data_IF_953173949618
#
_entry.id   IF_953173949618
#
_cell.length_a   1.000
_cell.length_b   1.000
_cell.length_c   1.000
_cell.angle_alpha   90.00
_cell.angle_beta   90.00
_cell.angle_gamma   90.00
#
_symmetry.space_group_name_H-M   'P 1'
#
loop_
_entity.id
_entity.type
_entity.pdbx_description
1 polymer ?
#
# COMPACT_ATOMS: atom_id res chain seq x y z
N UNK A 1 6.26 -11.95 -17.26
CA UNK A 1 5.27 -11.41 -17.95
C UNK A 1 4.11 -10.92 -16.60
N UNK A 2 3.28 -9.65 -17.08
CA UNK A 2 2.19 -9.39 -16.00
C UNK A 2 1.08 -10.24 -15.82
N UNK A 3 0.52 -10.62 -14.72
CA UNK A 3 -1.18 -11.45 -14.80
C UNK A 3 -1.71 -10.82 -15.17
N UNK A 4 -2.72 -11.51 -16.37
CA UNK A 4 -4.28 -11.16 -16.70
C UNK A 4 -4.95 -10.21 -15.76
N UNK A 5 -5.30 -10.14 -14.83
CA UNK A 5 -5.80 -9.47 -13.88
C UNK A 5 -4.86 -7.91 -13.55
N UNK A 6 -3.71 -7.35 -13.64
CA UNK A 6 -3.61 -6.55 -13.55
C UNK A 6 -3.33 -5.61 -14.67
N UNK A 7 -3.90 -5.97 -16.13
CA UNK A 7 -4.25 -5.06 -17.41
C UNK A 7 -5.39 -4.89 -17.38
N UNK A 8 -6.64 -5.34 -17.01
CA UNK A 8 -7.73 -5.20 -16.69
C UNK A 8 -7.98 -3.63 -15.67
N UNK A 9 -8.50 -2.82 -15.83
CA UNK A 9 -8.80 -1.80 -15.05
C UNK A 9 -9.82 -2.05 -13.74
N UNK A 10 -11.16 -2.49 -14.60
CA UNK A 10 -12.01 -3.35 -13.58
C UNK A 10 -11.16 -3.98 -12.18
N UNK A 11 -10.57 -5.19 -12.83
CA UNK A 11 -9.73 -6.32 -11.85
C UNK A 11 -8.32 -5.65 -11.29
N UNK A 12 -7.53 -4.54 -11.64
CA UNK A 12 -6.98 -3.83 -10.79
C UNK A 12 -7.24 -2.72 -9.81
N UNK A 13 -8.51 -2.29 -9.87
CA UNK A 13 -8.93 -1.43 -8.82
C UNK A 13 -9.86 -2.45 -7.81
N UNK A 14 -10.33 -3.56 -8.03
CA UNK A 14 -10.68 -4.15 -7.08
C UNK A 14 -9.70 -4.82 -6.34
N UNK A 15 -8.74 -5.11 -6.73
CA UNK A 15 -7.56 -5.67 -5.95
C UNK A 15 -7.22 -4.01 -4.40
N UNK A 16 -7.24 -3.48 -5.43
CA UNK A 16 -6.72 -1.99 -4.79
C UNK A 16 -7.72 -1.84 -3.97
N UNK A 17 -8.96 -1.64 -3.80
CA UNK A 17 -10.11 -1.77 -3.31
C UNK A 17 -10.51 -2.62 -1.86
N UNK A 18 -9.76 -3.88 -2.34
CA UNK A 18 -9.76 -4.66 -1.03
C UNK A 18 -8.82 -4.72 -0.54
N UNK A 19 -7.75 -4.32 -1.13
CA UNK A 19 -6.57 -4.23 0.13
C UNK A 19 -6.63 -2.88 0.97
N UNK A 20 -7.38 -2.32 0.52
CA UNK A 20 -7.06 -0.77 1.04
C UNK A 20 -8.17 -0.84 2.49
N UNK A 21 -9.27 -1.41 1.81
CA UNK A 21 -10.77 -1.39 2.65
C UNK A 21 -10.41 -2.20 4.26
N UNK A 22 -9.19 -3.63 3.39
CA UNK A 22 -8.87 -4.22 4.94
C UNK A 22 -8.13 -3.40 6.20
N UNK A 23 -7.02 -2.78 4.99
CA UNK A 23 -6.17 -1.83 5.86
C UNK A 23 -6.57 -0.94 6.81
N UNK A 24 -7.51 0.04 5.93
CA UNK A 24 -8.73 0.66 6.93
C UNK A 24 -9.45 0.21 7.78
N UNK A 25 -9.63 -1.37 8.22
CA UNK A 25 -10.59 -2.04 9.02
C UNK A 25 -9.65 -1.87 10.15
N UNK A 26 -8.24 -2.94 9.82
CA UNK A 26 -7.34 -2.99 10.98
C UNK A 26 -6.96 -1.92 11.73
N UNK A 27 -6.52 -0.57 10.63
CA UNK A 27 -6.22 0.38 11.36
C UNK A 27 -7.29 1.17 12.16
N UNK A 28 -8.56 1.22 12.29
CA UNK A 28 -9.61 1.11 13.23
C UNK A 28 -9.28 0.55 14.51
N UNK A 29 -9.55 -0.52 14.39
CA UNK A 29 -9.32 -1.49 15.49
C UNK A 29 -8.33 -1.23 16.59
N UNK A 30 -6.60 -1.18 15.62
CA UNK A 30 -5.71 -0.29 16.04
C UNK A 30 -5.60 0.76 17.10
N UNK A 31 -6.98 1.73 16.02
CA UNK A 31 -6.83 2.83 17.30
C UNK A 31 -7.60 2.96 18.31
N UNK A 32 -8.69 2.01 18.51
CA UNK A 32 -9.53 1.58 19.27
C UNK A 32 -8.98 0.60 20.33
N UNK A 33 -7.86 0.11 20.15
CA UNK A 33 -7.19 -0.91 21.58
C UNK A 33 -5.85 0.24 21.84
N UNK A 34 -5.52 1.23 21.00
CA UNK A 34 -4.16 2.33 21.44
C UNK A 34 -5.22 2.78 22.52
N UNK A 35 -6.84 3.20 22.57
CA UNK A 35 -7.72 3.81 23.16
C UNK A 35 -8.39 3.36 24.43
N UNK A 36 -8.44 2.39 24.32
CA UNK A 36 -8.68 1.40 25.32
C UNK A 36 -7.43 1.14 26.64
N UNK A 37 -6.09 1.12 26.09
CA UNK A 37 -5.10 0.69 26.64
C UNK A 37 -4.51 -0.97 26.67
N UNK A 38 -5.09 -1.15 25.36
CA UNK A 38 -5.19 -2.86 25.25
C UNK A 38 -3.66 -2.95 24.46
N UNK A 39 -2.67 -3.15 24.93
CA UNK A 39 -1.33 -2.85 24.48
C UNK A 39 -1.24 -4.32 23.87
N UNK A 40 -1.18 -5.14 24.53
CA UNK A 40 -0.83 -6.50 23.64
C UNK A 40 -1.23 -6.26 22.15
N UNK A 41 -2.95 -6.72 22.14
CA UNK A 41 -3.37 -6.70 21.59
C UNK A 41 -3.38 -6.02 20.37
N UNK A 42 -3.04 -4.57 20.64
CA UNK A 42 -2.59 -3.64 20.02
C UNK A 42 -1.43 -3.47 18.82
N UNK A 43 -0.35 -4.13 20.02
CA UNK A 43 0.91 -4.55 18.98
C UNK A 43 0.42 -6.10 18.14
N UNK A 44 -0.34 -6.75 18.39
CA UNK A 44 -0.49 -8.07 17.42
C UNK A 44 -0.98 -7.24 16.51
N UNK A 45 -1.89 -6.31 16.17
CA UNK A 45 -2.84 -5.73 15.39
C UNK A 45 -1.82 -4.94 14.67
N UNK A 46 -0.63 -4.12 15.25
CA UNK A 46 0.00 -3.31 14.42
C UNK A 46 1.07 -4.58 13.91
N UNK A 47 1.49 -5.73 14.05
CA UNK A 47 2.36 -6.68 13.41
C UNK A 47 1.20 -7.38 11.98
N UNK A 48 0.07 -7.79 12.22
CA UNK A 48 -0.96 -8.07 11.19
C UNK A 48 -1.51 -7.18 10.11
N UNK A 49 -1.25 -5.66 10.45
CA UNK A 49 -1.33 -4.67 9.78
C UNK A 49 -0.09 -4.69 8.75
N UNK A 50 1.32 -4.66 9.17
CA UNK A 50 2.47 -4.40 8.49
C UNK A 50 3.08 -5.89 7.62
N UNK A 51 2.04 -7.03 7.92
CA UNK A 51 2.28 -8.33 6.96
C UNK A 51 1.24 -8.00 5.85
N UNK A 52 0.24 -7.44 6.36
CA UNK A 52 -1.20 -7.10 5.28
C UNK A 52 -0.64 -6.38 4.22
N UNK A 53 0.15 -4.80 4.46
CA UNK A 53 0.90 -3.95 3.78
C UNK A 53 2.32 -4.57 2.82
N UNK A 54 3.09 -5.52 3.64
CA UNK A 54 3.93 -6.31 2.88
C UNK A 54 3.58 -7.15 1.93
N UNK A 55 2.49 -8.34 2.32
CA UNK A 55 2.14 -9.15 1.08
C UNK A 55 0.85 -9.19 0.21
N UNK A 56 0.24 -7.70 0.44
CA UNK A 56 -0.83 -7.23 -0.45
C UNK A 56 -0.64 -6.26 -1.33
N UNK A 57 -0.18 -4.68 -0.72
CA UNK A 57 -0.10 -3.82 -1.54
C UNK A 57 1.05 -3.86 -1.92
N UNK A 58 2.13 -4.37 -0.88
CA UNK A 58 3.42 -3.65 -1.91
C UNK A 58 3.99 -5.25 -2.59
N UNK A 59 3.56 -6.43 -2.28
CA UNK A 59 3.92 -7.18 -3.42
C UNK A 59 2.79 -6.92 -4.58
N UNK A 60 1.62 -6.39 -4.86
CA UNK A 60 1.21 -5.78 -5.80
C UNK A 60 1.97 -4.77 -6.98
N UNK A 61 2.67 -4.12 -5.84
CA UNK A 61 3.53 -3.01 -6.56
C UNK A 61 4.81 -3.86 -7.58
N UNK A 62 5.25 -4.66 -6.51
CA UNK A 62 6.84 -5.43 -7.00
C UNK A 62 6.40 -6.17 -8.23
N UNK A 63 4.89 -6.54 -8.52
CA UNK A 63 4.37 -6.86 -9.29
C UNK A 63 4.04 -5.90 -11.07
N UNK A 64 3.84 -5.05 -10.43
CA UNK A 64 3.46 -3.68 -11.62
C UNK A 64 4.49 -3.15 -12.06
N UNK A 65 5.77 -2.98 -10.97
CA UNK A 65 6.73 -2.55 -11.52
C UNK A 65 7.75 -3.58 -12.24
N UNK A 66 7.62 -4.42 -11.93
CA UNK A 66 8.43 -5.91 -12.67
C UNK A 66 7.68 -6.21 -14.13
N UNK A 67 6.40 -5.60 -14.18
CA UNK A 67 5.47 -6.22 -15.40
C UNK A 67 5.44 -5.24 -15.58
N UNK A 68 3.68 -4.55 -15.58
CA UNK A 68 2.85 -3.92 -16.25
C UNK A 68 3.49 -2.36 -16.64
N UNK A 69 4.26 -1.99 -15.37
CA UNK A 69 4.87 -0.55 -15.74
C UNK A 69 6.06 -0.43 -17.06
N UNK A 70 6.61 -1.82 -17.02
CA UNK A 70 7.65 -1.54 -17.74
C UNK A 70 7.13 -2.21 -19.50
N UNK A 71 6.57 -2.46 -19.42
CA UNK A 71 5.72 -3.11 -20.83
C UNK A 71 4.81 -1.70 -21.21
N UNK A 72 3.83 -1.27 -20.25
CA UNK A 72 3.53 0.51 -20.29
C UNK A 72 4.49 1.70 -21.05
N UNK A 73 6.18 1.32 -20.52
CA UNK A 73 7.03 2.34 -20.59
C UNK A 73 7.59 2.36 -22.03
N UNK A 74 7.29 0.86 -22.36
CA UNK A 74 8.02 0.13 -23.97
C UNK A 74 7.03 0.79 -24.64
N UNK A 75 5.50 0.56 -24.64
CA UNK A 75 4.66 0.43 -25.32
C UNK A 75 4.17 1.67 -25.67
N UNK A 76 3.99 2.75 -24.92
CA UNK A 76 3.55 4.29 -24.83
C UNK A 76 4.61 5.08 -23.96
N UNK A 77 5.62 5.76 -24.55
CA UNK A 77 6.71 6.76 -23.87
C UNK A 77 6.72 8.00 -23.25
N UNK A 78 4.95 8.21 -23.28
CA UNK A 78 4.46 9.70 -22.57
C UNK A 78 4.37 9.25 -21.32
N UNK A 79 3.65 7.84 -21.02
CA UNK A 79 3.73 7.48 -19.48
C UNK A 79 4.36 7.22 -19.05
N UNK A 80 5.76 7.81 -19.32
CA UNK A 80 7.05 7.63 -18.38
C UNK A 80 7.41 8.49 -17.07
N UNK A 81 6.92 9.66 -17.40
CA UNK A 81 7.28 10.38 -16.17
C UNK A 81 5.78 9.96 -14.97
N UNK A 82 4.86 9.45 -15.46
CA UNK A 82 3.62 9.05 -14.69
C UNK A 82 4.27 7.79 -13.60
N UNK A 83 5.04 6.95 -14.21
CA UNK A 83 5.26 4.93 -13.93
C UNK A 83 6.65 5.51 -13.02
N UNK A 84 7.48 6.67 -13.21
CA UNK A 84 8.40 7.19 -12.20
C UNK A 84 7.92 7.72 -11.08
N UNK A 85 6.66 8.54 -11.16
CA UNK A 85 5.96 9.11 -10.06
C UNK A 85 5.15 7.77 -9.38
N UNK A 86 4.60 6.99 -9.77
CA UNK A 86 3.85 5.60 -9.22
C UNK A 86 4.90 5.01 -8.43
N UNK A 87 6.01 4.81 -8.67
CA UNK A 87 7.54 3.60 -8.50
C UNK A 87 7.64 4.39 -7.51
N UNK A 88 7.67 6.13 -7.22
CA UNK A 88 8.42 6.99 -6.20
C UNK A 88 7.11 6.71 -5.22
N UNK A 89 6.10 6.82 -5.18
CA UNK A 89 5.11 6.25 -4.00
C UNK A 89 4.77 4.96 -3.81
N UNK A 90 5.31 4.11 -4.41
CA UNK A 90 5.24 2.88 -3.99
C UNK A 90 6.90 2.63 -2.74
N UNK A 91 8.19 3.50 -3.24
CA UNK A 91 9.36 3.67 -2.38
C UNK A 91 8.85 4.13 -0.62
N UNK A 92 8.00 5.65 -1.34
CA UNK A 92 7.50 5.67 -0.06
C UNK A 92 6.64 4.90 0.65
N UNK A 93 5.96 4.28 0.56
CA UNK A 93 5.06 3.15 1.30
C UNK A 93 6.09 2.05 1.74
N UNK A 94 7.05 1.54 0.99
CA UNK A 94 8.00 0.52 1.42
C UNK A 94 9.19 1.39 2.72
N UNK A 95 9.13 2.44 2.69
CA UNK A 95 10.01 3.77 3.64
C UNK A 95 8.82 3.87 5.02
N UNK A 96 8.16 3.80 4.51
CA UNK A 96 6.75 3.51 5.90
C UNK A 96 6.57 3.01 6.79
N UNK A 97 6.47 1.44 6.13
CA UNK A 97 6.49 0.15 6.78
C UNK A 97 7.81 0.15 7.35
N UNK A 98 8.65 0.35 6.65
CA UNK A 98 10.07 0.03 7.43
C UNK A 98 10.26 1.38 8.82
N UNK A 99 10.11 2.22 8.37
CA UNK A 99 10.08 3.25 9.91
C UNK A 99 8.99 2.45 11.23
N UNK A 100 7.49 1.66 10.68
CA UNK A 100 6.79 1.22 11.54
C UNK A 100 7.80 -0.03 12.04
N UNK A 101 7.92 -0.52 11.40
CA UNK A 101 9.13 -1.70 12.14
C UNK A 101 10.06 -1.27 12.93
N UNK A 102 10.96 -0.44 12.43
CA UNK A 102 11.63 -0.13 13.62
C UNK A 102 11.16 0.30 14.47
N UNK A 103 9.72 1.05 14.92
CA UNK A 103 9.24 2.02 15.79
C UNK A 103 8.62 0.76 16.39
N UNK A 104 8.03 -0.48 16.57
CA UNK A 104 7.87 -0.81 16.77
C UNK A 104 8.99 -2.49 17.61
N UNK A 105 9.81 -2.54 16.73
CA UNK A 105 11.15 -2.51 17.76
C UNK A 105 11.75 -1.58 19.12
N UNK A 106 11.75 -0.57 18.91
CA UNK A 106 12.24 0.06 19.43
C UNK A 106 11.55 0.96 20.72
N UNK A 107 10.44 1.04 20.52
CA UNK A 107 9.70 1.54 21.03
C UNK A 107 8.07 0.93 21.52
N UNK A 108 8.34 -0.06 20.43
CA UNK A 108 6.24 -0.75 20.86
C UNK A 108 5.30 0.04 20.10
N UNK A 109 4.20 -0.51 19.64
CA UNK A 109 3.07 0.26 19.53
C UNK A 109 2.77 1.73 20.44
N UNK A 110 2.07 2.87 19.16
CA UNK A 110 1.87 3.46 19.89
C UNK A 110 1.19 4.54 18.61
N UNK A 111 0.04 5.83 19.69
CA UNK A 111 -0.11 6.56 18.06
C UNK A 111 0.76 7.56 17.52
N UNK A 112 2.13 7.53 17.36
CA UNK A 112 3.15 7.39 16.05
C UNK A 112 3.18 6.17 14.93
N UNK A 113 2.93 4.86 15.70
CA UNK A 113 2.42 4.01 14.58
C UNK A 113 1.39 4.06 14.25
N UNK A 114 0.08 4.75 14.73
CA UNK A 114 -1.33 4.83 14.24
C UNK A 114 -1.33 5.45 12.88
N UNK A 115 -0.37 7.15 13.23
CA UNK A 115 -0.37 7.74 12.24
C UNK A 115 0.25 7.50 11.18
N UNK A 116 1.86 6.53 11.39
CA UNK A 116 1.86 6.01 10.12
C UNK A 116 1.58 5.23 8.75
N UNK A 117 0.49 4.35 9.61
CA UNK A 117 -0.97 3.60 8.97
C UNK A 117 -1.82 4.50 8.50
N UNK A 118 -2.31 5.57 9.02
CA UNK A 118 -3.20 6.43 8.54
C UNK A 118 -2.46 7.22 7.51
N UNK A 119 -1.11 7.77 7.47
CA UNK A 119 -0.74 8.03 6.57
C UNK A 119 -0.61 7.35 5.21
N UNK A 120 0.11 5.81 5.62
CA UNK A 120 0.41 4.95 4.26
C UNK A 120 -1.04 4.70 4.06
N UNK A 121 -2.52 4.59 4.31
CA UNK A 121 -3.73 4.98 3.35
C UNK A 121 -4.23 5.87 2.98
N UNK A 122 -3.83 7.15 2.74
CA UNK A 122 -3.94 8.48 2.05
C UNK A 122 -2.78 8.26 0.94
N UNK A 123 -1.59 7.87 1.34
CA UNK A 123 -0.69 7.89 0.15
C UNK A 123 -1.09 6.74 -0.89
N UNK A 124 -1.56 5.70 -0.13
CA UNK A 124 -1.59 4.54 -1.31
C UNK A 124 -3.49 4.80 -1.89
N UNK A 125 -4.45 5.44 -0.81
CA UNK A 125 -5.52 5.63 -1.63
C UNK A 125 -5.29 6.91 -3.06
N UNK A 126 -4.03 8.01 -2.71
CA UNK A 126 -3.64 8.84 -4.11
C UNK A 126 -3.21 8.10 -5.20
N UNK A 127 -2.48 7.30 -4.75
CA UNK A 127 -1.71 6.44 -5.82
C UNK A 127 -2.65 5.39 -6.44
N UNK A 128 -3.57 5.05 -5.88
CA UNK A 128 -4.51 3.84 -6.78
C UNK A 128 -5.50 4.96 -7.57
N UNK A 129 -5.75 6.19 -7.20
CA UNK A 129 -6.07 7.01 -8.21
C UNK A 129 -5.51 7.83 -9.38
N UNK A 130 -3.88 7.89 -8.93
CA UNK A 130 -3.39 8.34 -10.00
C UNK A 130 -2.84 7.00 -11.56
N UNK A 131 -2.96 5.80 -10.26
CA UNK A 131 -2.60 4.35 -11.16
C UNK A 131 -3.34 4.17 -12.09
N UNK A 132 -4.90 3.97 -11.83
CA UNK A 132 -6.39 3.59 -12.69
C UNK A 132 -6.58 5.04 -13.44
N UNK A 133 -6.05 6.07 -13.91
CA UNK A 133 -6.09 7.05 -14.69
C UNK A 133 -5.04 6.40 -16.15
N UNK A 134 -3.89 6.09 -15.89
CA UNK A 134 -3.31 5.94 -16.62
C UNK A 134 -3.46 4.50 -17.24
N UNK A 135 -3.78 3.63 -16.75
CA UNK A 135 -4.07 2.07 -17.09
C UNK A 135 -4.97 2.26 -18.30
N UNK A 136 -4.88 1.21 -19.22
CA UNK A 136 -5.22 1.72 -20.71
C UNK A 136 -6.70 0.84 -20.34
N UNK A 137 -7.49 1.01 -20.97
CA UNK A 137 -9.11 0.55 -20.94
C UNK A 137 -8.80 -0.65 -22.33
N UNK A 138 -9.13 -1.50 -21.97
CA UNK A 138 -9.29 -2.87 -22.61
C UNK A 138 -10.30 -3.89 -22.60
#
# INVERSE_FOLDING_TARGET
MAGPALRKVESHASIHEAALQEARELTNILGNLLKEHETDSALETAYILVEHWETRTLAHADAEERGLYKEMAETTPELKDNIVALTRDHNLMRHIVSNIKNSLEDSGVGYNVLERFQAMILVDELHNEEEERILPEH
#
